data_IF_746012934164
#
_entry.id   IF_746012934164
#
_cell.length_a   1.000
_cell.length_b   1.000
_cell.length_c   1.000
_cell.angle_alpha   90.00
_cell.angle_beta   90.00
_cell.angle_gamma   90.00
#
_symmetry.space_group_name_H-M   'P 1'
#
loop_
_entity.id
_entity.type
_entity.pdbx_description
1 polymer ?
#
# COMPACT_ATOMS: atom_id res chain seq x y z
N UNK A 1 -30.27 -44.79 -73.32
CA UNK A 1 -31.51 -44.48 -72.76
C UNK A 1 -31.19 -44.17 -71.55
N UNK A 2 -30.10 -43.15 -70.30
CA UNK A 2 -29.89 -42.66 -69.40
C UNK A 2 -30.50 -41.47 -69.08
N UNK A 3 -31.95 -41.80 -68.01
CA UNK A 3 -32.25 -40.93 -67.11
C UNK A 3 -30.94 -40.27 -66.21
N UNK A 4 -30.89 -39.15 -66.23
CA UNK A 4 -29.77 -38.42 -65.40
C UNK A 4 -30.90 -37.61 -64.40
N UNK A 5 -30.66 -38.39 -63.23
CA UNK A 5 -31.55 -37.69 -61.86
C UNK A 5 -31.06 -36.46 -61.24
N UNK A 6 -31.28 -35.04 -61.86
CA UNK A 6 -30.96 -34.32 -60.71
C UNK A 6 -31.52 -33.82 -59.16
N UNK A 7 -30.67 -33.99 -58.07
CA UNK A 7 -30.48 -33.97 -57.04
C UNK A 7 -30.35 -32.63 -56.51
N UNK A 8 -31.89 -31.72 -56.43
CA UNK A 8 -31.76 -30.67 -55.85
C UNK A 8 -31.83 -30.84 -54.38
N UNK A 9 -30.56 -29.75 -54.14
CA UNK A 9 -30.18 -29.59 -53.03
C UNK A 9 -30.87 -28.77 -52.03
N UNK A 10 -31.60 -28.36 -51.32
CA UNK A 10 -31.92 -27.71 -50.51
C UNK A 10 -31.42 -26.58 -49.74
N UNK A 11 -31.59 -25.59 -50.63
CA UNK A 11 -30.15 -24.25 -49.52
C UNK A 11 -30.86 -23.81 -48.54
N UNK A 12 -30.40 -24.29 -47.31
CA UNK A 12 -30.64 -24.29 -45.92
C UNK A 12 -30.49 -22.24 -45.72
N UNK A 13 -31.57 -22.24 -45.65
CA UNK A 13 -31.73 -20.92 -45.26
C UNK A 13 -31.04 -20.31 -43.98
N UNK A 14 -29.75 -20.07 -43.59
CA UNK A 14 -29.72 -19.57 -42.26
C UNK A 14 -30.62 -18.90 -41.50
N UNK A 15 -31.12 -19.10 -40.25
CA UNK A 15 -32.19 -18.21 -39.78
C UNK A 15 -31.36 -17.12 -38.88
N UNK A 16 -31.13 -15.89 -39.21
CA UNK A 16 -30.51 -14.95 -38.32
C UNK A 16 -31.20 -15.06 -37.27
N UNK A 17 -31.47 -15.68 -36.36
CA UNK A 17 -31.95 -15.11 -34.94
C UNK A 17 -31.81 -13.72 -34.39
N UNK A 18 -32.50 -13.24 -34.36
CA UNK A 18 -32.48 -11.54 -33.87
C UNK A 18 -32.41 -11.58 -32.26
N UNK A 19 -31.38 -11.37 -31.61
CA UNK A 19 -31.02 -11.04 -30.54
C UNK A 19 -32.71 -10.53 -29.85
N UNK A 20 -32.83 -11.55 -29.07
CA UNK A 20 -33.94 -11.40 -27.78
C UNK A 20 -33.72 -10.10 -26.77
N UNK A 21 -34.40 -8.94 -27.23
CA UNK A 21 -34.54 -7.44 -26.65
C UNK A 21 -33.61 -7.78 -25.33
N UNK A 22 -34.24 -8.57 -24.29
CA UNK A 22 -33.33 -8.59 -22.87
C UNK A 22 -32.24 -9.31 -23.19
N UNK A 23 -31.52 -9.54 -23.91
CA UNK A 23 -30.12 -10.17 -24.41
C UNK A 23 -29.48 -9.21 -24.37
N UNK A 24 -30.05 -7.93 -25.24
CA UNK A 24 -29.14 -6.54 -25.47
C UNK A 24 -29.26 -5.98 -24.06
N UNK A 25 -30.62 -5.61 -23.24
CA UNK A 25 -30.38 -5.00 -22.00
C UNK A 25 -29.63 -5.54 -20.92
N UNK A 26 -29.74 -6.46 -20.85
CA UNK A 26 -28.76 -7.38 -19.86
C UNK A 26 -27.09 -7.13 -20.64
N UNK A 27 -26.87 -7.00 -21.80
CA UNK A 27 -25.55 -6.52 -22.27
C UNK A 27 -25.30 -5.11 -21.76
N UNK A 28 -25.92 -3.88 -21.92
CA UNK A 28 -26.14 -2.86 -21.34
C UNK A 28 -25.55 -2.54 -20.13
N UNK A 29 -26.38 -3.61 -19.24
CA UNK A 29 -26.30 -3.66 -17.79
C UNK A 29 -24.68 -3.95 -17.31
N UNK A 30 -24.07 -5.17 -18.27
CA UNK A 30 -22.86 -5.34 -17.83
C UNK A 30 -22.01 -4.12 -18.07
N UNK A 31 -22.18 -3.53 -19.11
CA UNK A 31 -20.68 -2.55 -19.43
C UNK A 31 -21.20 -1.44 -18.96
N UNK A 32 -22.38 -1.10 -18.37
CA UNK A 32 -22.56 -0.10 -17.22
C UNK A 32 -21.81 -0.35 -16.00
N UNK A 33 -22.59 -1.72 -15.25
CA UNK A 33 -21.58 -2.37 -14.40
C UNK A 33 -19.91 -2.55 -14.38
N UNK A 34 -19.62 -2.57 -15.51
CA UNK A 34 -18.15 -2.53 -15.90
C UNK A 34 -17.24 -1.32 -15.79
N UNK A 35 -17.78 -0.50 -16.36
CA UNK A 35 -17.42 0.90 -16.70
C UNK A 35 -17.64 1.85 -15.28
N UNK A 36 -18.59 1.16 -14.42
CA UNK A 36 -18.90 2.63 -13.20
C UNK A 36 -17.09 1.69 -12.25
N UNK A 37 -17.54 -0.26 -11.94
CA UNK A 37 -16.08 -0.54 -11.71
C UNK A 37 -14.82 0.33 -12.02
N UNK A 38 -14.43 0.13 -12.84
CA UNK A 38 -13.39 0.63 -13.36
C UNK A 38 -13.56 2.27 -12.91
N UNK A 39 -14.01 2.72 -13.13
CA UNK A 39 -14.25 4.33 -12.91
C UNK A 39 -14.10 4.26 -11.38
N UNK A 40 -14.55 3.81 -10.56
CA UNK A 40 -14.30 3.70 -9.06
C UNK A 40 -13.05 2.97 -8.47
N UNK A 41 -12.77 2.53 -9.37
CA UNK A 41 -11.11 1.90 -8.94
C UNK A 41 -10.16 3.37 -9.44
N UNK A 42 -10.29 3.70 -10.76
CA UNK A 42 -9.70 5.52 -11.25
C UNK A 42 -9.65 5.96 -10.36
N UNK A 43 -10.88 6.11 -9.32
CA UNK A 43 -10.72 7.76 -8.84
C UNK A 43 -9.94 7.35 -7.40
N UNK A 44 -9.96 6.22 -6.80
CA UNK A 44 -9.86 5.71 -5.51
C UNK A 44 -7.86 5.42 -5.55
N UNK A 45 -7.52 5.00 -7.05
CA UNK A 45 -6.52 5.29 -7.37
C UNK A 45 -5.70 6.42 -7.54
N UNK A 46 -6.61 7.65 -8.33
CA UNK A 46 -6.15 8.75 -8.20
C UNK A 46 -6.39 9.60 -7.08
N UNK A 47 -7.18 9.30 -6.28
CA UNK A 47 -6.98 10.07 -4.54
C UNK A 47 -5.96 9.48 -3.73
N UNK A 48 -5.18 7.97 -3.72
CA UNK A 48 -4.27 7.89 -3.66
C UNK A 48 -3.19 8.28 -3.82
N UNK A 49 -2.89 8.96 -5.23
CA UNK A 49 -1.99 9.17 -5.58
C UNK A 49 -1.93 11.22 -5.58
N UNK A 50 -2.79 11.41 -5.37
CA UNK A 50 -2.99 12.56 -4.79
C UNK A 50 -2.85 13.05 -3.69
N UNK A 51 -2.76 12.16 -2.86
CA UNK A 51 -2.47 12.22 -1.21
C UNK A 51 -0.97 12.60 -1.10
N UNK A 52 -0.75 11.34 -1.90
CA UNK A 52 0.91 11.36 -1.60
C UNK A 52 1.94 12.74 -2.38
N UNK A 53 1.38 12.51 -3.45
CA UNK A 53 1.86 14.52 -3.90
C UNK A 53 1.99 15.16 -3.25
N UNK A 54 0.44 15.84 -2.76
CA UNK A 54 -0.07 16.64 -1.74
C UNK A 54 1.05 16.66 -0.53
N UNK A 55 1.23 15.58 0.05
CA UNK A 55 1.70 15.91 1.52
C UNK A 55 3.41 15.39 1.27
N UNK A 56 3.83 15.31 -0.08
CA UNK A 56 5.16 15.40 -0.41
C UNK A 56 5.71 16.59 -0.61
N UNK A 57 4.64 17.44 -1.20
CA UNK A 57 4.71 18.66 -1.40
C UNK A 57 4.72 19.85 -0.01
N UNK A 58 4.03 19.41 0.76
CA UNK A 58 4.01 19.95 2.26
C UNK A 58 4.95 19.43 2.80
N UNK A 59 5.40 17.89 2.96
CA UNK A 59 6.62 17.58 3.49
C UNK A 59 7.89 18.63 3.40
N UNK A 60 7.91 18.93 1.83
CA UNK A 60 9.29 19.83 1.41
C UNK A 60 8.83 21.15 1.95
N UNK A 61 8.01 21.91 1.59
CA UNK A 61 7.77 22.93 2.00
C UNK A 61 7.82 23.15 3.81
N UNK A 62 7.48 22.06 5.00
CA UNK A 62 7.65 22.11 6.35
C UNK A 62 9.55 21.87 6.51
N UNK A 63 9.89 21.20 5.29
CA UNK A 63 11.47 20.79 6.43
C UNK A 63 12.09 22.24 5.46
N UNK A 64 11.96 22.72 4.45
CA UNK A 64 12.25 24.40 3.79
C UNK A 64 12.06 25.34 5.53
N UNK A 65 11.07 24.86 5.79
CA UNK A 65 10.58 26.35 6.59
C UNK A 65 11.00 26.62 8.22
N UNK A 66 11.57 24.68 8.81
CA UNK A 66 12.10 24.65 10.23
C UNK A 66 13.14 24.16 10.03
N UNK A 67 14.27 25.39 10.11
CA UNK A 67 15.55 25.36 10.58
C UNK A 67 15.88 26.18 12.30
N UNK A 68 14.93 25.48 12.96
CA UNK A 68 15.21 26.02 14.25
C UNK A 68 14.28 24.59 15.23
N UNK A 69 15.26 24.28 15.93
CA UNK A 69 15.17 22.78 17.21
C UNK A 69 14.01 23.96 18.17
N UNK A 70 12.95 23.52 17.88
CA UNK A 70 11.94 23.91 18.97
C UNK A 70 10.72 22.36 19.56
N UNK A 71 11.03 21.91 20.46
CA UNK A 71 10.43 21.35 21.38
C UNK A 71 9.25 21.02 21.30
N UNK A 72 8.26 20.62 20.27
CA UNK A 72 6.83 20.64 20.88
C UNK A 72 6.34 19.51 20.54
N UNK A 73 6.24 18.48 21.59
CA UNK A 73 5.66 17.34 21.78
C UNK A 73 4.51 17.90 21.63
N UNK A 74 3.64 18.30 20.84
CA UNK A 74 2.03 19.10 20.55
C UNK A 74 1.53 16.66 20.03
N UNK A 75 0.30 16.20 20.91
CA UNK A 75 0.14 15.20 20.48
C UNK A 75 -0.12 14.86 18.96
N UNK A 76 0.18 14.19 18.34
CA UNK A 76 0.26 14.43 16.53
C UNK A 76 -1.19 13.33 16.68
N UNK A 77 -2.03 13.54 15.68
CA UNK A 77 -3.25 13.85 15.34
C UNK A 77 -3.67 12.37 14.70
N UNK A 78 -4.71 11.54 14.05
CA UNK A 78 -4.64 10.14 13.35
C UNK A 78 -4.44 11.40 12.07
N UNK A 79 -3.70 10.94 11.37
CA UNK A 79 -3.77 11.71 9.78
C UNK A 79 -2.53 12.30 9.34
N UNK A 80 -2.03 13.06 10.60
CA UNK A 80 -0.97 14.21 10.93
C UNK A 80 0.22 13.66 9.78
N UNK A 81 0.77 14.31 9.03
CA UNK A 81 2.31 14.08 8.69
C UNK A 81 3.16 13.77 9.46
N UNK A 82 3.95 12.43 9.40
CA UNK A 82 4.95 12.29 10.19
C UNK A 82 6.14 12.12 9.36
N UNK A 83 6.31 11.88 8.30
CA UNK A 83 7.11 11.74 7.64
C UNK A 83 7.18 11.33 5.99
N UNK A 84 8.67 10.53 5.56
CA UNK A 84 8.40 9.82 4.59
C UNK A 84 9.42 8.39 5.11
N UNK A 85 9.32 7.37 4.47
CA UNK A 85 10.06 5.87 4.52
C UNK A 85 10.35 5.67 2.80
N UNK A 86 11.49 5.30 2.94
CA UNK A 86 12.03 4.92 1.97
C UNK A 86 12.90 3.53 1.94
N UNK A 87 12.50 2.81 1.20
CA UNK A 87 14.16 1.32 0.91
C UNK A 87 14.44 1.03 -0.99
N UNK A 88 15.68 1.99 -1.19
CA UNK A 88 15.46 1.94 -2.62
C UNK A 88 16.33 1.44 -2.90
N UNK A 89 16.59 0.05 -2.42
CA UNK A 89 16.78 -0.96 -3.37
C UNK A 89 15.71 -1.84 -3.70
N UNK A 90 14.50 -2.12 -3.29
CA UNK A 90 13.60 -2.54 -3.80
C UNK A 90 12.24 -1.31 -4.47
N UNK A 91 12.71 0.15 -4.23
CA UNK A 91 12.17 1.25 -5.37
C UNK A 91 10.71 0.93 -4.00
N UNK A 92 10.71 1.17 -2.88
CA UNK A 92 9.78 1.79 -1.88
C UNK A 92 10.12 3.16 -1.63
N UNK A 93 8.98 3.94 -1.55
CA UNK A 93 8.83 4.83 -1.25
C UNK A 93 7.74 5.48 -0.32
N UNK A 94 7.30 6.34 0.62
CA UNK A 94 5.65 6.57 0.44
C UNK A 94 5.54 7.40 2.16
N UNK A 95 4.68 8.45 1.69
CA UNK A 95 4.56 9.01 3.12
C UNK A 95 3.97 8.43 3.81
N UNK A 96 4.67 8.99 5.40
CA UNK A 96 4.14 8.11 6.54
C UNK A 96 3.35 9.53 7.26
N UNK A 97 2.02 8.86 7.89
CA UNK A 97 1.38 9.65 8.40
C UNK A 97 1.17 9.02 9.70
N UNK A 98 0.86 10.12 10.59
CA UNK A 98 0.35 9.42 12.81
C UNK A 98 -0.67 8.67 12.78
N UNK A 99 -0.86 7.45 13.18
CA UNK A 99 -1.94 6.59 13.15
C UNK A 99 -1.97 5.02 12.64
N UNK A 100 -2.64 4.47 12.93
CA UNK A 100 -2.81 3.18 12.11
C UNK A 100 -3.95 2.55 11.81
N UNK A 101 -5.09 3.23 11.93
CA UNK A 101 -6.49 3.45 11.78
C UNK A 101 -6.56 2.70 10.12
N UNK A 102 -8.03 2.54 9.66
CA UNK A 102 -8.48 2.14 8.50
C UNK A 102 -8.14 3.27 7.35
N UNK A 103 -8.42 4.66 7.87
CA UNK A 103 -8.50 5.84 7.12
C UNK A 103 -7.04 6.13 6.41
N UNK A 104 -5.96 6.12 7.65
CA UNK A 104 -4.96 6.78 7.26
C UNK A 104 -3.99 5.57 6.96
N UNK A 105 -4.31 3.98 6.97
CA UNK A 105 -3.73 3.23 6.18
C UNK A 105 -3.81 3.35 4.91
N UNK A 106 -5.39 3.70 4.25
CA UNK A 106 -5.71 3.41 3.50
C UNK A 106 -5.25 4.18 2.35
N UNK A 107 -4.44 5.76 2.79
CA UNK A 107 -3.63 6.68 1.91
C UNK A 107 -2.03 7.36 2.13
N UNK A 108 -1.98 6.07 3.26
CA UNK A 108 -0.19 6.24 3.48
C UNK A 108 0.30 4.90 4.70
N UNK A 109 1.46 4.87 4.70
CA UNK A 109 1.85 3.95 5.64
C UNK A 109 1.85 4.88 7.13
N UNK A 110 1.49 4.38 8.07
CA UNK A 110 0.75 4.54 9.57
C UNK A 110 1.87 4.22 10.49
N UNK A 111 2.51 5.65 11.39
CA UNK A 111 3.04 5.50 12.61
C UNK A 111 2.61 4.37 13.40
N UNK A 112 2.55 3.66 14.32
CA UNK A 112 2.17 3.27 15.37
C UNK A 112 2.08 3.85 16.47
N UNK A 113 0.77 4.13 16.66
CA UNK A 113 0.21 4.98 18.29
C UNK A 113 1.16 4.20 19.74
N UNK A 114 1.69 4.78 20.25
CA UNK A 114 3.04 4.63 21.31
C UNK A 114 3.59 3.64 21.19
N UNK A 115 4.41 3.94 19.72
CA UNK A 115 5.45 3.70 19.64
C UNK A 115 6.56 4.39 19.75
N UNK A 116 8.34 4.44 20.13
CA UNK A 116 9.06 5.89 19.77
C UNK A 116 9.06 6.58 17.84
N UNK A 117 8.94 7.92 19.03
CA UNK A 117 9.78 8.94 17.51
C UNK A 117 11.39 8.14 17.37
N UNK A 118 11.67 8.58 15.88
CA UNK A 118 13.15 8.08 15.34
C UNK A 118 14.21 9.35 16.30
N UNK A 119 13.19 10.23 16.62
CA UNK A 119 14.76 11.08 17.63
C UNK A 119 14.38 10.34 18.82
N UNK A 120 13.75 9.46 19.35
CA UNK A 120 14.02 9.03 20.66
C UNK A 120 14.50 7.14 20.62
N UNK A 121 15.58 6.94 22.01
CA UNK A 121 15.52 5.71 22.01
C UNK A 121 14.47 4.84 21.71
N UNK A 122 14.15 3.86 21.45
CA UNK A 122 13.04 3.08 21.30
C UNK A 122 12.91 2.30 19.67
N UNK A 123 11.69 1.42 19.75
CA UNK A 123 11.12 0.86 18.33
C UNK A 123 10.09 1.48 17.88
N UNK A 124 10.77 2.55 16.94
CA UNK A 124 9.55 3.26 15.68
C UNK A 124 8.90 1.93 14.98
N UNK A 125 7.16 2.16 15.30
CA UNK A 125 6.50 1.40 14.70
C UNK A 125 6.03 1.58 13.37
N UNK A 126 6.27 1.18 12.58
CA UNK A 126 5.25 1.49 10.88
C UNK A 126 4.42 0.17 10.06
N UNK A 127 3.15 0.87 10.26
CA UNK A 127 2.10 -0.25 9.85
C UNK A 127 1.64 0.23 7.91
N UNK A 128 1.84 -0.77 7.45
CA UNK A 128 1.23 -0.50 5.75
C UNK A 128 0.56 -1.56 5.04
N UNK A 129 -0.62 -1.46 4.02
CA UNK A 129 -0.80 -2.81 3.85
C UNK A 129 0.07 -3.13 2.36
N UNK A 130 -0.43 -4.80 2.47
CA UNK A 130 0.95 -5.45 2.10
C UNK A 130 0.64 -5.36 0.38
N UNK A 131 -0.35 -4.99 -0.07
CA UNK A 131 -0.93 -4.62 -1.93
C UNK A 131 -0.93 -3.29 -2.11
N UNK A 132 -0.52 -2.25 -1.49
CA UNK A 132 0.09 -1.08 -1.49
C UNK A 132 1.19 -0.26 -1.47
N UNK A 133 1.36 0.36 -0.32
CA UNK A 133 2.85 0.95 0.06
C UNK A 133 3.92 0.06 0.41
N UNK A 134 3.60 -1.59 1.06
CA UNK A 134 4.23 -2.52 1.70
C UNK A 134 4.05 -3.64 0.33
N UNK A 135 4.04 -3.38 -0.80
CA UNK A 135 3.93 -4.61 -1.48
C UNK A 135 5.03 -4.72 -1.83
N UNK A 136 6.03 -4.29 -2.08
CA UNK A 136 7.50 -4.72 -2.90
C UNK A 136 7.89 -4.74 -1.23
N UNK A 137 7.97 -5.35 -0.04
CA UNK A 137 8.67 -5.69 1.44
C UNK A 137 8.65 -6.99 1.19
N UNK A 138 8.56 -8.13 0.52
CA UNK A 138 8.48 -9.33 0.41
C UNK A 138 10.04 -9.48 -0.33
N UNK A 139 10.79 -8.62 -0.71
CA UNK A 139 12.04 -8.38 -1.89
C UNK A 139 13.12 -8.12 -0.36
N UNK A 140 12.84 -7.17 0.91
CA UNK A 140 13.86 -7.01 1.28
C UNK A 140 14.83 -8.09 1.76
N UNK A 141 15.67 -7.26 2.16
CA UNK A 141 17.25 -8.48 2.42
C UNK A 141 17.60 -8.04 3.69
N UNK A 142 18.39 -8.80 4.76
CA UNK A 142 19.32 -8.38 5.55
C UNK A 142 20.24 -7.03 5.11
N UNK A 143 20.68 -6.17 5.49
CA UNK A 143 21.88 -5.60 5.77
C UNK A 143 21.24 -4.12 4.50
N UNK A 144 19.96 -4.26 4.01
CA UNK A 144 19.15 -3.39 3.17
C UNK A 144 19.08 -2.20 4.14
N UNK A 145 19.03 -0.77 3.29
CA UNK A 145 18.89 0.42 4.23
C UNK A 145 17.27 0.92 3.86
N UNK A 146 16.62 1.16 5.20
CA UNK A 146 15.58 2.10 5.33
C UNK A 146 16.00 3.16 5.66
N UNK A 147 15.85 4.27 4.85
CA UNK A 147 15.53 5.74 5.49
C UNK A 147 14.23 6.41 6.11
N UNK A 148 14.20 6.56 6.66
CA UNK A 148 13.00 7.43 7.16
C UNK A 148 13.28 8.97 7.43
N UNK A 149 12.71 9.93 7.01
CA UNK A 149 13.07 11.27 6.78
C UNK A 149 11.73 12.30 7.77
N UNK A 150 11.65 12.96 8.81
CA UNK A 150 10.76 13.26 9.21
C UNK A 150 11.08 14.96 9.59
N UNK A 151 10.44 15.73 10.06
CA UNK A 151 10.44 17.22 10.53
C UNK A 151 11.51 17.43 11.01
N UNK A 152 11.97 16.32 12.05
CA UNK A 152 13.24 16.77 12.54
C UNK A 152 14.76 16.24 12.52
N UNK A 153 14.52 15.07 11.05
CA UNK A 153 15.93 14.58 10.50
C UNK A 153 15.74 13.60 9.96
N UNK A 154 17.03 13.42 9.09
CA UNK A 154 16.86 12.00 7.94
C UNK A 154 17.56 11.12 9.15
N UNK A 155 17.26 9.65 9.20
CA UNK A 155 17.80 8.35 10.22
C UNK A 155 17.92 6.98 8.92
N UNK A 156 18.66 7.15 9.03
CA UNK A 156 19.06 5.55 8.69
C UNK A 156 18.86 4.25 9.46
N UNK A 157 18.52 3.69 8.85
CA UNK A 157 18.53 2.56 9.71
C UNK A 157 18.65 0.46 8.74
N UNK A 158 19.61 0.16 9.00
CA UNK A 158 19.87 -1.26 8.37
C UNK A 158 18.86 -2.68 8.96
N UNK A 159 18.54 -3.23 8.16
CA UNK A 159 17.39 -4.67 7.94
C UNK A 159 18.82 -5.28 9.19
N UNK A 160 18.06 -5.80 9.99
CA UNK A 160 18.96 -7.14 10.65
C UNK A 160 17.77 -8.31 10.76
N UNK A 161 16.83 -8.40 11.00
CA UNK A 161 16.12 -9.21 10.87
C UNK A 161 14.42 -9.23 10.24
N UNK A 162 14.25 -10.53 9.41
CA UNK A 162 12.85 -10.43 9.57
C UNK A 162 11.91 -12.41 9.65
N UNK A 163 10.77 -11.63 9.88
CA UNK A 163 9.95 -12.53 9.91
C UNK A 163 8.93 -12.84 10.31
N UNK A 164 7.98 -14.02 10.34
CA UNK A 164 6.50 -13.83 10.01
C UNK A 164 5.84 -14.96 11.49
N UNK A 165 4.70 -13.88 11.82
CA UNK A 165 4.33 -13.68 13.11
C UNK A 165 2.95 -13.96 13.17
N UNK A 166 2.36 -14.26 14.15
CA UNK A 166 1.06 -14.38 14.42
C UNK A 166 0.46 -12.33 14.45
N UNK A 167 -0.97 -12.59 14.39
CA UNK A 167 -1.41 -11.29 14.46
C UNK A 167 -1.66 -10.30 16.07
N UNK A 168 -1.25 -11.69 16.85
CA UNK A 168 -1.45 -11.23 18.20
C UNK A 168 -0.36 -10.84 18.78
N UNK A 169 1.04 -10.98 18.31
CA UNK A 169 2.31 -11.39 18.70
C UNK A 169 3.04 -9.49 18.69
N UNK A 170 2.06 -8.80 19.65
CA UNK A 170 2.57 -7.42 19.72
C UNK A 170 3.86 -7.05 19.88
N UNK A 171 4.74 -7.70 20.87
CA UNK A 171 6.42 -7.75 21.40
C UNK A 171 6.90 -7.56 20.36
N UNK A 172 6.82 -6.95 19.20
CA UNK A 172 7.82 -6.81 18.01
C UNK A 172 7.98 -5.57 18.08
N UNK A 173 6.93 -4.97 18.72
CA UNK A 173 6.79 -3.68 18.60
C UNK A 173 7.03 -2.93 20.07
N UNK A 174 7.57 -3.91 20.81
CA UNK A 174 8.09 -3.72 22.24
C UNK A 174 8.82 -3.10 22.43
N UNK A 175 9.22 -1.71 23.24
CA UNK A 175 10.55 -0.88 23.34
C UNK A 175 11.50 -1.50 24.02
N UNK A 176 12.25 -0.88 23.06
CA UNK A 176 13.68 -1.45 23.23
C UNK A 176 14.52 -0.29 24.16
N UNK A 177 15.78 -0.46 24.32
CA UNK A 177 17.15 0.50 24.97
C UNK A 177 17.93 0.58 24.07
N UNK A 178 17.89 0.47 22.63
CA UNK A 178 17.93 0.89 21.34
C UNK A 178 16.90 1.31 20.54
N UNK A 179 17.62 2.23 19.37
CA UNK A 179 17.18 3.22 18.39
C UNK A 179 16.54 1.49 17.34
N UNK A 180 15.63 1.29 17.23
CA UNK A 180 15.28 0.32 16.19
C UNK A 180 13.99 1.13 15.49
N UNK A 181 13.83 -0.08 14.11
CA UNK A 181 12.32 0.41 13.65
C UNK A 181 12.01 -0.81 13.32
N UNK A 182 10.28 -0.72 13.25
CA UNK A 182 10.09 -2.52 12.87
C UNK A 182 8.71 -1.55 11.81
N UNK A 183 8.56 -2.60 10.78
CA UNK A 183 7.72 -2.63 9.82
C UNK A 183 6.91 -3.79 9.99
N UNK A 184 5.60 -3.46 9.95
CA UNK A 184 4.91 -4.46 10.39
C UNK A 184 3.48 -4.19 8.37
N UNK A 185 2.98 -6.00 8.12
CA UNK A 185 2.39 -5.79 6.87
C UNK A 185 1.75 -6.77 7.04
N UNK A 186 0.84 -7.04 6.22
CA UNK A 186 0.05 -8.72 6.19
C UNK A 186 0.58 -9.49 5.33
N UNK A 187 0.77 -11.00 5.70
CA UNK A 187 1.32 -12.05 5.84
C UNK A 187 -0.31 -13.20 5.22
N UNK A 188 0.04 -13.59 4.32
CA UNK A 188 1.20 -13.83 2.81
C UNK A 188 1.02 -12.68 1.87
N UNK A 189 1.76 -12.14 1.16
CA UNK A 189 1.85 -11.47 0.58
C UNK A 189 0.89 -11.72 -0.93
N UNK A 190 0.67 -12.65 -1.30
CA UNK A 190 -0.01 -13.01 -2.67
C UNK A 190 -1.16 -13.97 -2.19
N UNK A 191 -2.39 -13.08 -1.27
CA UNK A 191 -3.51 -13.98 -0.25
C UNK A 191 -4.53 -13.18 -0.58
N UNK A 192 -5.95 -13.90 -0.83
CA UNK A 192 -6.88 -13.03 -1.04
C UNK A 192 -7.77 -13.30 0.54
N UNK A 193 -8.22 -12.02 0.60
CA UNK A 193 -8.92 -11.86 1.98
C UNK A 193 -8.25 -11.94 3.37
N UNK A 194 -8.98 -12.08 4.24
CA UNK A 194 -7.89 -11.55 5.88
C UNK A 194 -7.01 -12.57 5.99
N UNK A 195 -5.43 -11.85 6.32
CA UNK A 195 -4.69 -12.12 6.13
C UNK A 195 -4.42 -12.86 7.42
N UNK A 196 -4.26 -14.29 7.77
CA UNK A 196 -3.56 -14.76 9.18
C UNK A 196 -2.73 -14.74 9.40
N UNK A 197 -1.63 -14.39 8.79
CA UNK A 197 -0.15 -13.68 9.81
C UNK A 197 0.47 -12.15 9.14
N UNK A 198 1.13 -11.60 10.04
CA UNK A 198 2.09 -10.51 9.76
C UNK A 198 3.45 -11.14 9.46
N UNK A 199 4.17 -9.87 8.41
CA UNK A 199 5.58 -10.32 7.83
C UNK A 199 6.22 -8.68 8.63
N UNK A 200 7.05 -9.10 9.29
CA UNK A 200 7.78 -8.17 10.05
C UNK A 200 9.50 -7.87 9.12
N UNK A 201 9.71 -6.73 9.66
CA UNK A 201 10.78 -6.16 9.27
C UNK A 201 11.23 -5.59 10.17
N UNK A 202 12.83 -5.85 11.21
CA UNK A 202 12.99 -4.81 12.08
C UNK A 202 14.23 -4.78 11.26
N UNK A 203 15.01 -3.92 11.85
CA UNK A 203 15.84 -2.66 11.20
C UNK A 203 16.75 -1.73 12.72
N UNK A 204 18.07 -1.57 13.06
CA UNK A 204 18.63 -0.72 13.58
C UNK A 204 19.39 0.25 13.18
N UNK A 205 19.31 1.31 13.88
CA UNK A 205 19.50 2.23 13.45
C UNK A 205 21.08 2.72 13.15
N UNK A 206 21.79 3.15 11.90
CA UNK A 206 22.77 3.19 11.56
C UNK A 206 23.44 4.88 11.73
N UNK A 207 22.63 5.46 11.05
CA UNK A 207 22.88 6.73 10.80
C UNK A 207 21.66 7.90 11.41
N UNK A 208 21.70 9.23 12.01
CA UNK A 208 21.03 10.27 12.30
C UNK A 208 21.83 11.22 11.52
N UNK A 209 20.83 12.23 10.78
CA UNK A 209 21.26 13.58 10.38
C UNK A 209 20.34 14.38 10.52
#
# INVERSE_FOLDING_TARGET
MVHGDSLNCPAGTLRSSRPRPVLRWLEYICWIAGAASVAMFVVSWLGILGFQASQEKRFETIRETHVHPGHATTPSRSGDLFGRVAIPRIGLSAIVAEGDDTRTLAHAVGHIPGTAAPESVGNVGLAGHRDTFFRGLWRVRLKDLIELETAHGKYAYEVVRTSVVDPDHVEVLDSSNRSELTLVTCYPFHYIGAAPRRFIVQAALVSAR
#
